data_IF_050875758627
#
_entry.id   IF_050875758627
#
_cell.length_a   1.000
_cell.length_b   1.000
_cell.length_c   1.000
_cell.angle_alpha   90.00
_cell.angle_beta   90.00
_cell.angle_gamma   90.00
#
_symmetry.space_group_name_H-M   'P 1'
#
loop_
_entity.id
_entity.type
_entity.pdbx_description
1 polymer ?
#
# COMPACT_ATOMS: atom_id res chain seq x y z
N UNK A 1 1.45 31.00 -20.91
CA UNK A 1 1.67 31.62 -19.96
C UNK A 1 0.51 31.63 -18.80
N UNK A 2 0.23 30.57 -18.38
CA UNK A 2 -0.36 30.02 -17.61
C UNK A 2 -0.02 28.14 -17.41
N UNK A 3 0.57 28.11 -16.54
CA UNK A 3 1.07 26.69 -15.70
C UNK A 3 2.30 27.22 -14.51
N UNK A 4 2.15 28.25 -13.77
CA UNK A 4 2.87 28.10 -12.75
C UNK A 4 1.90 28.96 -11.26
N UNK A 5 0.91 28.51 -11.45
CA UNK A 5 -0.04 28.75 -10.54
C UNK A 5 -0.30 27.80 -9.44
N UNK A 6 0.07 26.15 -9.86
CA UNK A 6 -0.62 25.61 -9.31
C UNK A 6 0.42 24.88 -8.33
N UNK A 7 1.08 25.34 -8.33
CA UNK A 7 2.80 24.48 -7.37
C UNK A 7 2.54 25.42 -6.71
N UNK A 8 2.61 26.78 -6.54
CA UNK A 8 2.94 27.93 -5.45
C UNK A 8 1.29 27.79 -4.64
N UNK A 9 0.48 27.37 -4.54
CA UNK A 9 -0.88 27.02 -4.45
C UNK A 9 -0.87 25.83 -3.32
N UNK A 10 0.03 24.99 -3.70
CA UNK A 10 0.05 23.48 -3.13
C UNK A 10 1.51 23.79 -1.92
N UNK A 11 2.64 24.49 -2.00
CA UNK A 11 2.94 25.32 -1.09
C UNK A 11 2.71 26.63 0.06
N UNK A 12 1.81 26.93 -0.17
CA UNK A 12 1.00 27.93 0.32
C UNK A 12 0.47 27.43 1.09
N UNK A 13 -0.54 26.23 1.12
CA UNK A 13 -1.26 25.36 1.84
C UNK A 13 -0.93 24.68 2.81
N UNK A 14 0.44 24.07 2.75
CA UNK A 14 1.23 23.51 3.51
C UNK A 14 1.85 24.50 4.61
N UNK A 15 2.17 26.13 3.92
CA UNK A 15 2.32 26.61 5.06
C UNK A 15 1.63 27.52 5.94
N UNK A 16 0.06 27.46 5.85
CA UNK A 16 -0.76 27.75 6.65
C UNK A 16 -1.13 26.69 7.89
N UNK A 17 -0.61 25.62 7.42
CA UNK A 17 -0.68 24.47 8.87
C UNK A 17 0.69 24.51 9.83
N UNK A 18 1.53 25.65 9.80
CA UNK A 18 1.97 25.94 10.31
C UNK A 18 1.82 26.91 11.69
N UNK A 19 0.53 26.89 11.91
CA UNK A 19 -0.30 27.61 13.10
C UNK A 19 -0.53 26.79 14.09
N UNK A 20 -0.82 25.49 13.98
CA UNK A 20 -1.18 24.49 14.79
C UNK A 20 -0.17 24.05 15.38
N UNK A 21 1.01 24.41 16.07
CA UNK A 21 1.75 24.33 17.01
C UNK A 21 1.26 24.22 18.85
N UNK A 22 1.00 22.58 18.86
CA UNK A 22 0.67 22.30 19.95
C UNK A 22 0.11 21.03 20.46
N UNK A 23 -0.44 20.06 19.65
CA UNK A 23 -1.40 18.92 19.91
C UNK A 23 -0.83 17.72 18.90
N UNK A 24 0.45 16.99 18.73
CA UNK A 24 0.73 15.92 17.93
C UNK A 24 -0.54 14.86 18.16
N UNK A 25 -2.03 14.86 17.63
CA UNK A 25 -2.89 13.82 18.28
C UNK A 25 -3.38 13.47 16.56
N UNK A 26 -4.31 12.62 17.04
CA UNK A 26 -4.97 12.01 16.07
C UNK A 26 -6.07 12.97 15.07
N UNK A 27 -6.34 13.97 15.71
CA UNK A 27 -6.58 14.96 14.72
C UNK A 27 -6.50 15.73 13.78
N UNK A 28 -4.98 15.73 14.09
CA UNK A 28 -3.70 16.46 13.80
C UNK A 28 -3.85 15.60 12.06
N UNK A 29 -3.80 14.41 12.10
CA UNK A 29 -3.69 13.47 11.03
C UNK A 29 -4.96 13.62 10.41
N UNK A 30 -5.99 13.50 11.10
CA UNK A 30 -7.44 13.57 10.64
C UNK A 30 -7.37 15.04 9.59
N UNK A 31 -6.84 16.11 9.94
CA UNK A 31 -6.52 17.15 9.38
C UNK A 31 -5.45 17.17 8.21
N UNK A 32 -4.82 16.33 7.62
CA UNK A 32 -4.02 16.48 7.06
C UNK A 32 -3.86 15.75 6.29
N UNK A 33 -4.92 14.82 6.23
CA UNK A 33 -4.94 13.74 5.43
C UNK A 33 -6.90 14.14 4.69
N UNK A 34 -7.22 14.97 5.83
CA UNK A 34 -8.51 15.52 4.86
C UNK A 34 -8.27 16.79 3.95
N UNK A 35 -7.13 17.36 4.13
CA UNK A 35 -6.48 18.19 3.56
C UNK A 35 -5.85 17.34 1.51
N UNK A 36 -5.19 15.94 2.24
CA UNK A 36 -4.53 15.32 0.98
C UNK A 36 -5.77 14.87 0.45
N UNK A 37 -6.83 14.17 0.93
CA UNK A 37 -7.97 13.75 0.03
C UNK A 37 -8.83 14.68 -1.21
N UNK A 38 -8.77 15.65 -0.25
CA UNK A 38 -9.43 17.11 -1.01
C UNK A 38 -8.85 17.52 -1.89
N UNK A 39 -7.16 17.49 -2.04
CA UNK A 39 -6.49 17.93 -3.22
C UNK A 39 -6.01 16.70 -4.34
N UNK A 40 -6.16 15.55 -3.86
CA UNK A 40 -6.44 14.27 -4.30
C UNK A 40 -7.71 14.24 -5.34
N UNK A 41 -8.90 14.71 -4.74
CA UNK A 41 -10.79 14.79 -5.00
C UNK A 41 -10.61 13.09 -4.86
N UNK A 42 -9.90 13.00 -3.94
CA UNK A 42 -11.00 11.29 -3.47
C UNK A 42 -11.73 11.64 -1.97
N UNK A 43 -12.56 10.97 -1.90
CA UNK A 43 -13.59 10.78 -0.91
C UNK A 43 -13.81 9.51 0.01
N UNK A 44 -13.79 10.11 1.54
CA UNK A 44 -13.74 8.60 2.36
C UNK A 44 -15.35 8.38 2.43
N UNK A 45 -15.26 6.66 2.61
CA UNK A 45 -16.37 6.07 2.59
C UNK A 45 -16.16 5.18 3.46
N UNK A 46 -17.29 4.12 4.20
CA UNK A 46 -17.36 3.02 5.01
C UNK A 46 -18.31 2.33 4.65
N UNK A 47 -18.14 1.06 4.75
CA UNK A 47 -18.76 -0.36 4.29
C UNK A 47 -18.66 -1.43 5.33
N UNK A 48 -20.23 -1.48 6.18
CA UNK A 48 -19.95 -3.26 7.17
C UNK A 48 -20.09 -4.38 5.74
N UNK A 49 -19.27 -5.45 6.29
CA UNK A 49 -19.00 -6.38 5.50
C UNK A 49 -18.96 -7.44 6.95
N UNK A 50 -19.71 -8.39 6.58
CA UNK A 50 -19.36 -9.31 8.42
C UNK A 50 -19.19 -8.55 9.46
N UNK A 51 -18.46 -8.66 9.80
CA UNK A 51 -17.95 -8.13 11.54
C UNK A 51 -17.13 -7.10 11.26
N UNK A 52 -16.38 -6.80 9.78
CA UNK A 52 -15.72 -5.54 9.83
C UNK A 52 -16.33 -4.41 9.16
N UNK A 53 -16.39 -3.23 9.56
CA UNK A 53 -16.76 -1.88 9.09
C UNK A 53 -15.38 -1.69 8.21
N UNK A 54 -15.48 -1.73 6.94
CA UNK A 54 -14.42 -1.03 6.01
C UNK A 54 -14.20 0.03 6.41
N UNK A 55 -13.26 1.21 6.05
CA UNK A 55 -12.98 2.06 5.18
C UNK A 55 -12.22 2.57 4.19
N UNK A 56 -12.75 2.97 3.20
CA UNK A 56 -11.98 3.40 2.41
C UNK A 56 -11.92 4.72 1.59
N UNK A 57 -10.78 4.76 0.67
CA UNK A 57 -11.00 6.05 -0.08
C UNK A 57 -11.20 5.49 -1.28
N UNK A 58 -11.99 6.50 -1.89
CA UNK A 58 -13.15 6.26 -3.86
C UNK A 58 -12.55 7.73 -4.59
N UNK A 59 -12.15 7.29 -5.77
CA UNK A 59 -11.93 8.56 -6.45
C UNK A 59 -12.62 7.94 -8.10
N UNK A 60 -13.32 9.07 -8.49
CA UNK A 60 -13.79 8.63 -9.80
C UNK A 60 -14.17 7.72 -10.58
N UNK A 61 -14.94 7.45 -11.69
CA UNK A 61 -16.24 6.27 -11.80
C UNK A 61 -15.64 5.88 -13.26
N UNK A 62 -16.36 4.63 -13.61
CA UNK A 62 -15.90 3.67 -14.67
C UNK A 62 -15.06 2.53 -14.49
N UNK A 63 -14.34 2.23 -15.19
CA UNK A 63 -13.36 0.45 -14.75
C UNK A 63 -12.50 0.99 -13.48
N UNK A 64 -12.71 -0.26 -12.63
CA UNK A 64 -12.55 -0.61 -11.21
C UNK A 64 -10.76 -0.49 -11.30
N UNK A 65 -10.47 0.03 -10.10
CA UNK A 65 -8.88 0.01 -10.11
C UNK A 65 -8.33 -0.28 -8.32
N UNK A 66 -8.19 -1.53 -8.10
CA UNK A 66 -8.29 -1.58 -6.19
C UNK A 66 -6.70 -1.48 -5.75
N UNK A 67 -6.86 -0.89 -5.01
CA UNK A 67 -5.13 -0.37 -4.71
C UNK A 67 -4.87 -1.26 -3.23
N UNK A 68 -4.28 -1.75 -2.89
CA UNK A 68 -4.08 -2.17 -1.26
C UNK A 68 -2.78 -2.32 -0.60
N UNK A 69 -2.55 -1.46 0.22
CA UNK A 69 -1.75 -0.98 1.03
C UNK A 69 -0.57 -1.90 1.77
N UNK A 70 0.70 -2.12 2.26
CA UNK A 70 1.35 -2.71 2.82
C UNK A 70 1.45 -2.44 4.59
N UNK A 71 1.96 -3.72 5.00
CA UNK A 71 1.88 -3.63 6.65
C UNK A 71 2.31 -2.14 7.64
N UNK A 72 1.38 -2.56 8.20
CA UNK A 72 1.44 -1.19 9.05
C UNK A 72 0.97 0.08 8.62
N UNK A 73 0.74 0.16 6.87
CA UNK A 73 0.23 1.58 6.26
C UNK A 73 -1.51 1.68 5.88
N UNK A 74 -1.90 2.52 5.50
CA UNK A 74 -3.11 3.20 5.35
C UNK A 74 -3.19 3.16 3.81
N UNK A 75 -5.04 3.63 3.61
CA UNK A 75 -5.26 3.79 2.25
C UNK A 75 -4.30 4.82 1.82
N UNK A 76 -4.22 6.01 2.92
CA UNK A 76 -3.91 7.34 2.43
C UNK A 76 -2.21 7.06 1.60
N UNK A 77 -1.53 6.04 1.85
CA UNK A 77 -0.52 5.78 0.72
C UNK A 77 -0.68 5.96 -0.67
N UNK A 78 -1.65 6.00 -1.18
CA UNK A 78 -2.13 5.88 -2.51
C UNK A 78 -2.86 7.24 -3.00
N UNK A 79 -2.76 8.15 -1.86
CA UNK A 79 -3.44 9.79 -2.46
C UNK A 79 -2.47 10.17 -3.33
N UNK A 80 -1.50 10.58 -3.60
CA UNK A 80 -0.47 10.90 -4.28
C UNK A 80 -0.42 10.62 -5.57
N UNK A 81 0.02 9.26 -5.75
CA UNK A 81 -0.16 8.29 -7.05
C UNK A 81 -1.86 8.82 -7.43
N UNK A 82 -2.65 8.41 -7.11
CA UNK A 82 -3.73 8.06 -7.48
C UNK A 82 -4.51 9.91 -8.08
N UNK A 83 -4.06 10.64 -7.40
CA UNK A 83 -3.93 12.34 -7.57
C UNK A 83 -3.28 12.37 -9.06
N UNK A 84 -2.60 11.87 -9.55
CA UNK A 84 -2.23 11.92 -11.06
C UNK A 84 -2.90 10.98 -12.22
N UNK A 85 -3.03 9.95 -11.49
CA UNK A 85 -4.01 9.06 -11.86
C UNK A 85 -5.40 9.62 -13.19
N UNK A 86 -5.09 8.75 -14.13
CA UNK A 86 -6.26 9.76 -15.34
C UNK A 86 -7.68 9.51 -14.59
N UNK A 87 -8.41 10.03 -15.40
CA UNK A 87 -10.26 9.69 -15.53
C UNK A 87 -10.48 8.94 -16.11
N UNK A 88 -11.73 8.25 -16.33
CA UNK A 88 -12.14 6.89 -16.87
C UNK A 88 -12.20 5.38 -15.53
N UNK A 89 -11.02 5.82 -14.56
CA UNK A 89 -11.59 4.91 -13.19
C UNK A 89 -11.75 5.19 -12.24
N UNK A 90 -12.25 4.03 -11.65
CA UNK A 90 -12.85 4.17 -10.38
C UNK A 90 -12.34 3.67 -9.48
N UNK A 91 -10.88 4.61 -9.07
CA UNK A 91 -10.17 3.69 -7.93
C UNK A 91 -10.72 3.74 -6.44
N UNK A 92 -10.25 2.59 -5.84
CA UNK A 92 -10.85 2.23 -4.20
C UNK A 92 -9.84 1.95 -4.13
N UNK A 93 -9.82 2.47 -2.60
CA UNK A 93 -8.46 2.09 -1.85
C UNK A 93 -8.60 1.68 -0.60
N UNK A 94 -8.68 0.79 0.23
CA UNK A 94 -9.63 0.14 1.16
C UNK A 94 -8.20 0.66 3.22
N UNK A 95 -8.84 0.55 3.85
CA UNK A 95 -8.02 0.18 4.71
C UNK A 95 -7.98 -1.29 4.64
N UNK A 96 -7.59 -2.15 5.16
CA UNK A 96 -7.72 -3.55 5.10
C UNK A 96 -7.67 -4.05 6.60
N UNK A 97 -8.91 -5.03 6.85
CA UNK A 97 -9.50 -4.88 8.35
C UNK A 97 -7.73 -5.53 9.10
N UNK A 98 -7.81 -4.49 10.55
CA UNK A 98 -6.98 -4.49 11.51
C UNK A 98 -6.27 -3.47 11.18
N UNK A 99 -6.18 -2.49 9.78
CA UNK A 99 -5.43 -1.42 9.55
C UNK A 99 -6.43 0.10 9.40
N UNK A 100 -5.66 1.05 9.64
CA UNK A 100 -6.02 2.37 9.26
C UNK A 100 -7.38 2.74 10.23
N UNK A 101 -8.32 2.93 9.88
CA UNK A 101 -10.12 3.03 10.56
C UNK A 101 -10.65 2.02 10.28
N UNK A 102 -10.60 1.02 9.12
CA UNK A 102 -11.23 -0.55 9.16
C UNK A 102 -11.12 -1.14 10.58
N UNK A 103 -11.99 -1.74 10.69
CA UNK A 103 -12.28 -2.40 12.28
C UNK A 103 -10.78 -3.62 12.50
N UNK A 104 -10.34 -3.31 14.13
CA UNK A 104 -9.57 -4.32 14.26
C UNK A 104 -10.67 -5.38 15.03
N UNK A 105 -9.73 -6.34 15.18
CA UNK A 105 -10.90 -7.47 16.38
C UNK A 105 -9.91 -8.00 16.58
N UNK A 106 -9.90 -8.13 18.41
CA UNK A 106 -8.68 -8.71 19.46
C UNK A 106 -8.76 -9.74 19.15
N UNK A 107 -9.26 -10.70 18.59
CA UNK A 107 -9.13 -12.34 18.42
C UNK A 107 -9.34 -12.93 17.00
N UNK A 108 -9.15 -12.07 15.94
CA UNK A 108 -9.17 -11.80 14.44
C UNK A 108 -7.90 -12.80 14.13
N UNK A 109 -8.15 -13.24 13.27
CA UNK A 109 -6.55 -13.31 12.80
C UNK A 109 -6.71 -12.82 11.24
N UNK A 110 -5.12 -12.53 11.08
CA UNK A 110 -4.85 -11.64 9.82
C UNK A 110 -4.13 -11.60 9.21
N UNK A 111 -3.89 -12.62 9.03
CA UNK A 111 -2.71 -13.41 8.26
C UNK A 111 -3.55 -13.36 6.37
N UNK A 112 -2.66 -13.77 5.18
CA UNK A 112 -2.94 -13.69 4.06
C UNK A 112 -3.92 -14.31 3.76
N UNK A 113 -3.97 -15.64 4.04
CA UNK A 113 -4.96 -16.43 3.65
C UNK A 113 -6.41 -16.02 4.45
N UNK A 114 -6.52 -15.28 5.75
CA UNK A 114 -7.97 -15.13 6.14
C UNK A 114 -8.77 -13.78 5.75
N UNK A 115 -6.97 -12.64 4.92
CA UNK A 115 -7.69 -11.63 4.41
C UNK A 115 -7.96 -11.75 2.58
N UNK A 116 -7.86 -12.87 2.30
CA UNK A 116 -8.09 -13.36 0.95
C UNK A 116 -9.71 -13.48 0.35
N UNK A 117 -10.53 -14.08 1.37
CA UNK A 117 -12.14 -14.02 1.49
C UNK A 117 -12.83 -12.41 2.01
N UNK A 118 -11.98 -12.12 3.11
CA UNK A 118 -12.63 -10.69 3.35
C UNK A 118 -12.58 -10.23 2.54
N UNK A 119 -11.51 -9.60 1.65
CA UNK A 119 -11.21 -8.88 0.24
C UNK A 119 -12.38 -9.25 -1.10
N UNK A 120 -12.64 -10.42 -0.82
CA UNK A 120 -13.50 -10.94 -1.79
C UNK A 120 -15.09 -10.51 -1.15
N UNK A 121 -15.38 -10.21 -0.25
CA UNK A 121 -16.77 -9.78 0.04
C UNK A 121 -17.00 -8.54 0.19
N UNK A 122 -15.32 -7.89 0.82
CA UNK A 122 -15.86 -6.61 0.78
C UNK A 122 -16.07 -5.87 -1.23
N UNK A 123 -15.21 -6.66 -2.00
CA UNK A 123 -15.37 -6.50 -3.37
C UNK A 123 -16.75 -6.88 -4.19
N UNK A 124 -17.36 -7.89 -3.37
CA UNK A 124 -18.59 -8.22 -3.51
C UNK A 124 -19.71 -7.31 -3.37
N UNK A 125 -19.56 -6.75 -2.32
CA UNK A 125 -20.50 -6.22 -1.63
C UNK A 125 -20.54 -5.03 -2.09
N UNK A 126 -19.10 -3.86 -2.93
CA UNK A 126 -19.36 -2.77 -3.77
C UNK A 126 -19.75 -3.44 -4.75
N UNK A 127 -20.34 -4.59 -5.56
CA UNK A 127 -21.29 -5.06 -6.86
C UNK A 127 -20.01 -4.66 -8.17
N UNK A 128 -19.08 -5.23 -7.69
CA UNK A 128 -17.45 -5.12 -8.74
C UNK A 128 -17.03 -6.74 -9.35
N UNK A 129 -17.64 -6.78 -10.23
CA UNK A 129 -17.27 -8.01 -11.12
C UNK A 129 -15.62 -8.29 -11.08
N UNK A 130 -15.23 -7.48 -12.24
CA UNK A 130 -14.03 -7.42 -12.24
C UNK A 130 -13.14 -6.33 -12.27
N UNK A 131 -11.67 -6.15 -11.96
CA UNK A 131 -11.17 -4.91 -11.92
C UNK A 131 -9.60 -5.21 -12.08
N UNK A 132 -8.70 -4.14 -12.21
CA UNK A 132 -7.39 -4.04 -12.26
C UNK A 132 -7.03 -3.78 -10.49
N UNK A 133 -6.12 -5.08 -10.16
CA UNK A 133 -5.57 -5.00 -8.59
C UNK A 133 -4.15 -4.66 -8.47
N UNK A 134 -3.76 -3.66 -7.78
CA UNK A 134 -2.63 -2.88 -7.48
C UNK A 134 -2.26 -3.27 -5.91
N UNK A 135 -0.91 -3.89 -5.51
CA UNK A 135 -0.71 -4.10 -4.03
C UNK A 135 0.51 -3.48 -4.06
N UNK A 136 1.07 -3.27 -2.48
CA UNK A 136 2.18 -2.91 -1.85
C UNK A 136 2.65 -3.65 -1.28
N UNK A 137 3.77 -4.24 -1.07
CA UNK A 137 4.47 -5.09 0.29
C UNK A 137 3.60 -6.37 0.74
N UNK A 138 3.07 -6.41 1.57
CA UNK A 138 1.93 -6.92 2.54
C UNK A 138 0.70 -7.30 1.36
N UNK A 139 0.33 -6.25 1.20
CA UNK A 139 -0.82 -5.74 -0.29
C UNK A 139 -0.56 -6.33 -1.37
N UNK A 140 0.67 -6.45 -1.86
CA UNK A 140 1.07 -7.18 -3.24
C UNK A 140 1.18 -8.54 -2.82
N UNK A 141 1.24 -9.05 -1.67
CA UNK A 141 0.86 -10.56 -1.28
C UNK A 141 -0.22 -11.01 -1.43
N UNK A 142 -1.13 -10.09 -0.67
CA UNK A 142 -2.59 -10.00 -0.91
C UNK A 142 -3.14 -10.06 -2.23
N UNK A 143 -2.48 -9.10 -3.00
CA UNK A 143 -3.15 -9.18 -3.92
C UNK A 143 -2.81 -10.16 -5.02
N UNK A 144 -1.52 -11.06 -5.64
CA UNK A 144 -1.23 -11.98 -6.08
C UNK A 144 -1.60 -13.13 -5.33
N UNK A 145 -1.82 -13.51 -4.11
CA UNK A 145 -2.94 -14.84 -3.48
C UNK A 145 -4.10 -14.51 -3.64
N UNK A 146 -5.11 -13.55 -4.03
CA UNK A 146 -6.04 -13.20 -4.17
C UNK A 146 -6.15 -13.44 -5.80
N UNK A 147 -5.30 -13.25 -6.43
CA UNK A 147 -5.93 -13.45 -7.85
C UNK A 147 -5.36 -14.67 -7.84
N UNK A 148 -4.67 -15.40 -7.01
CA UNK A 148 -4.59 -16.90 -7.34
C UNK A 148 -6.15 -18.04 -6.78
N UNK A 149 -6.72 -17.21 -6.13
CA UNK A 149 -8.29 -17.78 -5.73
C UNK A 149 -9.73 -17.46 -6.47
N UNK A 150 -9.17 -16.57 -7.27
CA UNK A 150 -10.23 -15.51 -7.77
C UNK A 150 -9.80 -14.71 -9.65
N UNK A 151 -8.87 -16.09 -9.89
CA UNK A 151 -8.64 -15.19 -11.12
C UNK A 151 -9.35 -14.90 -12.39
N UNK A 152 -10.71 -14.93 -12.63
CA UNK A 152 -11.58 -14.33 -13.44
C UNK A 152 -11.70 -12.71 -12.98
N UNK A 153 -11.89 -12.72 -11.80
CA UNK A 153 -11.98 -10.89 -11.09
C UNK A 153 -10.67 -10.15 -11.44
N UNK A 154 -9.61 -10.64 -11.83
CA UNK A 154 -8.79 -9.95 -11.75
C UNK A 154 -8.39 -9.84 -13.60
N UNK A 155 -8.48 -8.50 -13.72
CA UNK A 155 -8.05 -8.06 -14.96
C UNK A 155 -6.29 -8.03 -15.43
N UNK A 156 -6.11 -7.12 -14.47
CA UNK A 156 -4.62 -7.04 -14.45
C UNK A 156 -3.59 -6.91 -13.16
N UNK A 157 -2.69 -7.40 -12.75
CA UNK A 157 -2.47 -7.51 -11.49
C UNK A 157 -0.90 -6.26 -10.95
N UNK A 158 -1.09 -5.77 -10.64
CA UNK A 158 0.21 -4.73 -10.30
C UNK A 158 0.79 -5.01 -8.69
N UNK A 159 1.89 -5.09 -8.87
CA UNK A 159 3.38 -5.76 -7.92
C UNK A 159 4.11 -4.62 -7.43
N UNK A 160 4.17 -3.75 -6.87
CA UNK A 160 5.05 -2.64 -6.14
C UNK A 160 5.50 -3.12 -4.93
N UNK A 161 7.05 -3.55 -5.00
CA UNK A 161 7.78 -4.33 -4.26
C UNK A 161 6.89 -5.35 -3.15
N UNK A 162 6.38 -6.23 -3.79
CA UNK A 162 5.35 -7.47 -3.07
C UNK A 162 6.44 -7.95 -2.65
N UNK A 163 5.95 -8.25 -1.06
CA UNK A 163 5.94 -9.15 -0.15
C UNK A 163 5.75 -11.07 -0.99
N UNK A 164 6.01 -11.61 0.28
CA UNK A 164 5.80 -13.36 -0.03
C UNK A 164 6.43 -14.79 -1.00
N UNK A 165 7.24 -14.00 -1.13
CA UNK A 165 8.25 -14.46 -1.90
C UNK A 165 9.73 -15.06 -1.28
N UNK A 166 10.41 -15.62 -1.84
CA UNK A 166 12.07 -15.68 -0.68
C UNK A 166 12.16 -14.53 -1.54
N UNK A 167 13.61 -14.31 -0.14
CA UNK A 167 14.65 -12.94 -0.95
C UNK A 167 16.39 -14.13 -1.03
N UNK A 168 16.55 -14.19 -2.30
CA UNK A 168 17.69 -14.55 -2.13
C UNK A 168 19.05 -13.80 -1.47
N UNK A 169 18.53 -12.78 -1.35
CA UNK A 169 19.48 -11.43 -0.51
C UNK A 169 18.71 -11.17 0.87
N UNK A 170 18.24 -11.45 1.83
CA UNK A 170 17.61 -11.44 2.54
C UNK A 170 17.51 -9.71 3.50
N UNK A 171 16.65 -8.52 3.25
CA UNK A 171 16.83 -7.81 3.64
C UNK A 171 17.51 -7.52 5.28
N UNK A 172 18.00 -6.82 5.66
CA UNK A 172 18.33 -6.18 7.07
C UNK A 172 16.91 -6.64 8.32
N UNK A 173 15.72 -6.19 7.20
CA UNK A 173 14.29 -6.61 8.34
C UNK A 173 14.03 -7.88 8.15
N UNK A 174 14.13 -8.19 7.19
CA UNK A 174 13.31 -9.55 7.05
C UNK A 174 14.91 -10.66 7.31
N UNK A 175 16.01 -10.26 7.60
CA UNK A 175 16.86 -11.10 8.30
C UNK A 175 17.03 -11.21 9.68
N UNK A 176 16.32 -9.87 10.41
CA UNK A 176 16.14 -9.41 11.56
C UNK A 176 15.42 -10.58 12.19
N UNK A 177 14.26 -11.18 11.36
CA UNK A 177 12.90 -11.49 11.85
C UNK A 177 13.30 -13.04 11.76
N UNK A 178 13.89 -13.59 10.48
CA UNK A 178 14.28 -15.10 9.87
C UNK A 178 15.49 -15.41 11.37
N UNK A 179 15.99 -14.85 11.80
CA UNK A 179 17.42 -15.22 12.66
C UNK A 179 17.03 -15.19 14.01
N UNK A 180 15.76 -14.12 14.50
CA UNK A 180 16.16 -13.74 15.76
C UNK A 180 14.57 -13.38 16.24
N UNK A 181 14.10 -13.74 15.44
CA UNK A 181 12.23 -13.33 15.44
C UNK A 181 12.13 -11.87 16.12
N UNK A 182 12.73 -10.91 15.46
CA UNK A 182 12.74 -9.13 15.73
C UNK A 182 12.20 -8.54 14.95
N UNK A 183 10.79 -8.07 15.14
CA UNK A 183 9.96 -7.23 14.39
C UNK A 183 10.47 -5.96 13.82
N UNK A 184 11.55 -5.69 13.56
CA UNK A 184 12.25 -4.69 13.00
C UNK A 184 10.71 -3.13 12.27
N UNK A 185 9.99 -3.70 11.64
CA UNK A 185 9.06 -3.18 10.76
C UNK A 185 8.31 -2.72 12.21
N UNK A 186 8.16 -3.16 12.85
CA UNK A 186 7.23 -2.34 14.56
C UNK A 186 7.74 -1.60 15.63
N UNK A 187 7.93 -0.67 14.69
CA UNK A 187 8.14 0.33 15.81
C UNK A 187 7.67 0.41 17.74
N UNK A 188 8.47 0.84 18.27
CA UNK A 188 8.34 0.89 19.69
C UNK A 188 8.70 1.85 20.20
N UNK A 189 8.83 3.32 19.27
CA UNK A 189 9.19 4.32 19.59
C UNK A 189 9.19 5.13 18.21
N UNK A 190 9.47 6.32 18.77
CA UNK A 190 9.06 7.51 17.90
C UNK A 190 10.49 7.52 16.68
N UNK A 191 11.65 7.17 17.54
CA UNK A 191 12.89 6.95 16.87
C UNK A 191 13.12 5.85 15.72
N UNK A 192 12.39 4.74 16.42
CA UNK A 192 12.20 3.64 15.42
C UNK A 192 11.40 3.63 14.54
N UNK A 193 10.16 4.74 14.48
CA UNK A 193 9.55 4.64 13.16
C UNK A 193 10.62 5.49 12.69
N UNK A 194 11.10 6.90 12.67
CA UNK A 194 11.91 7.63 11.88
C UNK A 194 13.08 6.63 11.31
N UNK A 195 13.45 6.04 11.99
CA UNK A 195 14.67 4.88 11.44
C UNK A 195 14.02 3.63 10.19
N UNK A 196 12.35 3.09 10.62
CA UNK A 196 11.71 3.00 9.54
C UNK A 196 11.37 3.44 8.21
N UNK A 197 11.04 4.78 8.69
CA UNK A 197 10.87 6.39 7.45
C UNK A 197 12.27 6.00 6.71
N UNK A 198 13.56 6.29 7.30
CA UNK A 198 14.91 6.66 6.53
C UNK A 198 14.79 5.37 5.70
N UNK A 199 15.13 4.17 6.18
CA UNK A 199 14.90 3.04 5.23
C UNK A 199 13.98 2.82 4.08
N UNK A 200 12.97 3.44 4.38
CA UNK A 200 11.94 3.14 3.21
C UNK A 200 11.76 3.45 1.64
N UNK A 201 12.75 4.91 2.20
CA UNK A 201 12.91 5.90 0.46
C UNK A 201 14.77 5.84 0.89
N UNK A 202 14.79 6.47 -0.38
CA UNK A 202 16.06 6.82 -0.99
C UNK A 202 15.77 8.61 -0.59
N UNK A 203 14.80 9.25 -1.25
CA UNK A 203 14.35 10.34 -1.23
C UNK A 203 13.08 10.52 -0.96
N UNK A 204 12.67 10.52 0.83
CA UNK A 204 11.50 10.77 1.44
C UNK A 204 10.80 11.73 0.59
N UNK A 205 9.19 11.31 0.68
CA UNK A 205 8.31 12.95 0.54
C UNK A 205 8.84 13.32 1.60
N UNK A 206 8.41 14.65 1.47
CA UNK A 206 8.32 15.81 2.75
C UNK A 206 7.40 15.61 3.56
N UNK A 207 7.80 15.40 4.86
CA UNK A 207 6.86 15.44 5.80
C UNK A 207 7.42 16.26 7.39
N UNK A 208 6.64 17.12 7.47
CA UNK A 208 7.24 17.77 9.04
C UNK A 208 7.45 17.24 10.17
N UNK A 209 8.20 17.34 10.78
CA UNK A 209 8.61 17.01 12.35
C UNK A 209 7.22 16.65 13.32
N UNK A 210 6.20 17.38 13.18
CA UNK A 210 4.93 17.21 13.74
C UNK A 210 4.17 16.09 13.01
N UNK A 211 4.12 16.03 11.93
CA UNK A 211 3.17 15.00 11.22
C UNK A 211 4.18 13.75 11.19
N UNK A 212 5.37 13.13 11.31
CA UNK A 212 6.08 12.10 11.63
C UNK A 212 6.21 12.06 12.70
N UNK A 213 6.28 12.72 13.97
CA UNK A 213 5.83 12.47 15.23
C UNK A 213 4.56 12.12 15.41
N UNK A 214 3.58 12.50 14.60
CA UNK A 214 1.73 12.00 14.72
C UNK A 214 1.47 10.48 14.45
N UNK A 215 2.51 10.37 13.27
CA UNK A 215 2.09 8.81 12.60
C UNK A 215 3.15 8.11 13.71
N UNK A 216 4.03 8.39 13.87
CA UNK A 216 4.82 7.46 14.84
C UNK A 216 4.03 7.04 16.18
N UNK A 217 3.63 8.05 16.97
CA UNK A 217 2.89 7.81 17.81
C UNK A 217 1.31 6.98 17.63
N UNK A 218 0.49 7.19 16.52
CA UNK A 218 -0.40 6.11 16.27
C UNK A 218 -0.06 5.19 16.28
N UNK A 219 1.38 4.73 15.53
CA UNK A 219 1.88 3.22 15.30
C UNK A 219 2.30 2.41 16.77
N UNK A 220 2.59 3.50 17.55
CA UNK A 220 3.32 3.22 18.92
C UNK A 220 2.46 2.85 19.91
N UNK A 221 1.26 3.54 19.99
CA UNK A 221 -0.20 3.16 20.74
C UNK A 221 -0.93 2.05 20.42
N UNK A 222 -0.65 1.31 18.95
CA UNK A 222 -1.20 0.27 18.46
C UNK A 222 -0.14 -1.19 18.29
N UNK A 223 1.04 -0.80 18.79
CA UNK A 223 2.51 -1.33 18.67
C UNK A 223 1.49 -3.28 19.13
N UNK A 224 0.80 -3.49 20.44
CA UNK A 224 0.59 -4.39 20.41
C UNK A 224 -0.31 -5.44 19.57
N UNK A 225 -1.09 -4.95 18.72
CA UNK A 225 -2.24 -5.40 17.53
C UNK A 225 -1.21 -5.15 16.48
N UNK A 226 -0.53 -4.56 16.15
CA UNK A 226 0.64 -4.67 14.95
C UNK A 226 1.45 -5.88 15.37
N UNK A 227 1.94 -6.11 16.66
CA UNK A 227 2.78 -7.26 16.88
C UNK A 227 2.05 -8.54 16.83
N UNK A 228 0.82 -8.62 17.33
CA UNK A 228 0.18 -9.58 16.85
C UNK A 228 -0.34 -9.80 15.74
N UNK A 229 -0.32 -8.88 14.48
CA UNK A 229 -0.62 -9.00 13.42
C UNK A 229 0.62 -9.86 12.83
N UNK A 230 1.62 -9.16 12.47
CA UNK A 230 2.99 -9.40 12.12
C UNK A 230 2.94 -10.78 12.33
N UNK A 231 3.12 -11.25 13.48
CA UNK A 231 3.58 -12.95 13.91
C UNK A 231 2.54 -14.00 12.99
N UNK A 232 1.32 -13.60 13.42
CA UNK A 232 0.64 -14.08 12.26
C UNK A 232 1.00 -14.14 10.82
N UNK A 233 1.06 -13.03 9.85
CA UNK A 233 1.40 -12.80 8.68
C UNK A 233 2.62 -13.82 8.56
N UNK A 234 3.86 -14.06 9.36
CA UNK A 234 5.33 -14.13 9.00
C UNK A 234 4.72 -15.50 9.79
N UNK A 235 4.18 -16.48 10.37
CA UNK A 235 3.50 -17.96 11.27
C UNK A 235 3.50 -18.40 10.31
N UNK A 236 2.23 -18.23 9.83
CA UNK A 236 1.29 -18.44 8.93
C UNK A 236 1.42 -18.00 7.25
N UNK A 237 2.60 -17.76 7.00
CA UNK A 237 2.89 -17.12 5.24
C UNK A 237 2.70 -18.38 4.42
N UNK A 238 1.79 -18.53 3.33
CA UNK A 238 1.67 -19.14 1.89
C UNK A 238 2.74 -18.49 1.07
N UNK A 239 3.91 -19.00 0.78
CA UNK A 239 4.89 -19.18 -0.28
C UNK A 239 4.29 -18.35 -1.11
N UNK A 240 4.03 -17.84 -1.75
CA UNK A 240 3.59 -17.42 -3.38
C UNK A 240 4.37 -18.35 -4.45
N UNK A 241 5.73 -18.79 -4.62
CA UNK A 241 6.31 -18.84 -5.36
C UNK A 241 5.21 -20.32 -6.12
N UNK A 242 4.62 -21.32 -5.26
CA UNK A 242 3.63 -22.26 -6.25
C UNK A 242 2.73 -21.54 -6.42
N UNK A 243 2.14 -20.74 -6.25
CA UNK A 243 0.83 -20.08 -7.09
C UNK A 243 1.32 -19.47 -8.61
N UNK A 244 2.84 -18.68 -8.16
CA UNK A 244 3.02 -17.55 -9.43
C UNK A 244 2.53 -17.90 -11.23
N UNK A 245 2.90 -19.55 -11.53
CA UNK A 245 2.80 -20.02 -12.58
C UNK A 245 1.25 -20.00 -12.85
N UNK A 246 0.44 -20.16 -12.00
CA UNK A 246 -1.35 -19.30 -12.27
C UNK A 246 -1.32 -18.36 -12.85
N UNK A 247 -0.56 -17.67 -12.36
CA UNK A 247 -0.95 -16.39 -12.78
C UNK A 247 -1.17 -15.52 -14.17
N UNK A 248 -2.18 -15.93 -15.00
CA UNK A 248 -2.15 -15.99 -16.07
C UNK A 248 -2.40 -14.32 -16.86
N UNK A 249 -3.03 -13.53 -15.67
CA UNK A 249 -3.29 -12.50 -16.45
C UNK A 249 -2.25 -11.25 -16.80
N UNK A 250 -2.16 -10.51 -17.47
CA UNK A 250 -0.96 -9.66 -17.02
C UNK A 250 -0.76 -9.22 -15.97
N UNK A 251 0.47 -9.06 -15.30
CA UNK A 251 1.32 -8.61 -14.31
C UNK A 251 2.47 -7.50 -14.34
N UNK A 252 2.33 -6.33 -14.07
CA UNK A 252 3.40 -5.43 -13.85
C UNK A 252 4.03 -5.78 -12.25
N UNK A 253 5.58 -5.90 -12.38
CA UNK A 253 5.81 -5.66 -11.28
C UNK A 253 7.27 -4.59 -11.22
N UNK A 254 6.50 -3.74 -10.23
CA UNK A 254 7.36 -2.41 -9.79
C UNK A 254 8.57 -2.97 -8.49
N UNK A 255 9.88 -2.13 -8.89
CA UNK A 255 10.71 -2.39 -7.54
C UNK A 255 11.32 -1.55 -7.12
N UNK A 256 12.19 -0.55 -6.29
CA UNK A 256 13.18 0.38 -6.21
C UNK A 256 14.82 -0.75 -6.09
N UNK A 257 15.77 -0.35 -6.26
CA UNK A 257 16.71 -1.05 -6.63
C UNK A 257 17.39 -0.71 -4.83
N UNK A 258 17.03 0.50 -3.75
CA UNK A 258 17.49 0.43 -3.11
C UNK A 258 16.73 0.48 -1.53
N UNK A 259 15.74 -0.56 -2.12
CA UNK A 259 14.74 -0.97 -0.89
C UNK A 259 15.35 -2.20 0.27
N UNK A 260 15.26 -1.12 1.10
CA UNK A 260 15.91 -1.97 2.59
C UNK A 260 15.13 -2.60 3.24
N UNK A 261 13.92 -2.72 3.48
CA UNK A 261 12.49 -2.99 3.71
C UNK A 261 12.31 -4.70 3.31
N UNK A 262 12.43 -4.40 1.75
CA UNK A 262 12.45 -6.63 1.19
C UNK A 262 13.23 -5.59 -0.08
N UNK A 263 14.20 -6.57 -0.04
CA UNK A 263 15.30 -6.54 -0.88
C UNK A 263 14.93 -6.86 -2.30
N UNK A 264 15.65 -5.92 -2.98
CA UNK A 264 14.96 -6.19 -4.96
C UNK A 264 15.57 -7.63 -5.41
N UNK A 265 16.04 -8.17 -5.11
CA UNK A 265 16.47 -9.83 -5.22
C UNK A 265 15.30 -10.54 -5.61
N UNK A 266 13.92 -10.17 -4.48
CA UNK A 266 12.89 -11.05 -4.85
C UNK A 266 12.49 -10.62 -6.35
N UNK A 267 12.44 -9.51 -6.98
CA UNK A 267 12.07 -9.49 -7.96
C UNK A 267 12.08 -10.38 -8.55
N UNK A 268 13.27 -11.30 -8.64
CA UNK A 268 13.54 -12.04 -10.18
C UNK A 268 13.20 -13.46 -9.49
N UNK A 269 12.83 -13.53 -8.57
CA UNK A 269 11.39 -14.82 -7.97
C UNK A 269 10.27 -14.77 -8.62
N UNK A 270 9.83 -13.43 -8.51
CA UNK A 270 8.49 -13.05 -9.65
C UNK A 270 8.82 -13.20 -11.05
N UNK A 271 10.07 -12.84 -11.43
CA UNK A 271 9.90 -12.63 -12.78
C UNK A 271 9.69 -13.93 -13.35
N UNK A 272 10.66 -14.99 -12.61
CA UNK A 272 10.92 -16.15 -12.74
C UNK A 272 9.37 -17.06 -12.72
N UNK A 273 8.45 -16.58 -11.92
CA UNK A 273 7.17 -16.75 -11.71
C UNK A 273 6.33 -17.15 -12.44
N UNK A 274 6.32 -15.58 -12.80
CA UNK A 274 4.90 -15.24 -13.50
C UNK A 274 4.77 -14.96 -14.93
N UNK A 275 3.97 -15.70 -15.62
CA UNK A 275 4.45 -16.32 -17.05
C UNK A 275 3.99 -14.74 -17.69
N UNK A 276 3.32 -13.98 -17.70
CA UNK A 276 3.19 -12.43 -18.12
C UNK A 276 3.32 -10.95 -17.44
N UNK A 277 4.76 -11.24 -16.79
CA UNK A 277 5.32 -10.26 -16.06
C UNK A 277 6.13 -8.99 -16.62
N UNK A 278 5.61 -7.70 -17.12
CA UNK A 278 6.30 -6.50 -17.44
C UNK A 278 7.38 -6.08 -16.12
N UNK A 279 8.26 -6.40 -15.65
CA UNK A 279 9.03 -6.13 -14.51
C UNK A 279 9.56 -5.17 -14.95
N UNK A 280 9.68 -3.82 -14.03
CA UNK A 280 10.21 -2.61 -13.88
C UNK A 280 11.15 -2.23 -12.39
N UNK A 281 12.73 -1.99 -12.85
CA UNK A 281 13.63 -1.92 -11.46
C UNK A 281 13.63 -0.66 -11.60
N UNK A 282 13.45 0.26 -10.86
CA UNK A 282 13.79 1.76 -10.42
C UNK A 282 14.94 2.30 -9.72
N UNK A 283 16.09 3.06 -10.40
CA UNK A 283 17.42 2.99 -9.91
C UNK A 283 17.46 4.14 -8.88
N UNK A 284 17.51 4.52 -7.82
CA UNK A 284 17.82 5.00 -6.64
C UNK A 284 15.97 5.20 -5.91
N UNK A 285 15.81 3.96 -5.74
CA UNK A 285 14.08 4.07 -5.62
C UNK A 285 14.23 3.51 -3.96
N UNK A 286 13.18 3.58 -2.84
CA UNK A 286 13.25 2.84 -1.66
C UNK A 286 11.88 1.88 -1.78
N UNK A 287 11.29 1.22 -1.00
CA UNK A 287 10.16 0.40 -0.87
C UNK A 287 9.09 1.07 -1.13
N UNK A 288 8.84 2.25 -1.20
CA UNK A 288 7.14 2.70 -2.01
C UNK A 288 7.79 3.61 -2.79
N UNK A 289 7.46 2.91 -3.86
CA UNK A 289 7.58 4.13 -5.09
C UNK A 289 6.22 4.88 -5.53
N UNK A 290 5.17 4.20 -4.96
CA UNK A 290 4.22 5.54 -5.51
C UNK A 290 3.70 6.40 -4.22
N UNK A 291 4.94 6.41 -3.10
CA UNK A 291 5.00 7.01 -2.15
C UNK A 291 6.12 8.59 -2.83
N UNK A 292 7.42 7.89 -2.90
CA UNK A 292 8.89 8.61 -3.47
C UNK A 292 8.81 9.23 -4.81
N UNK A 293 8.17 8.43 -6.06
CA UNK A 293 8.07 8.66 -7.00
C UNK A 293 6.33 8.66 -7.85
N UNK A 294 5.72 9.59 -6.80
CA UNK A 294 4.15 9.33 -7.34
C UNK A 294 3.66 9.33 -9.12
N UNK A 295 3.78 10.52 -9.47
CA UNK A 295 3.67 10.63 -10.80
C UNK A 295 4.36 9.61 -11.77
N UNK A 296 5.59 9.20 -11.43
CA UNK A 296 5.93 8.19 -12.28
C UNK A 296 5.39 6.76 -12.46
N UNK A 297 5.01 6.38 -10.83
CA UNK A 297 4.55 5.57 -10.56
C UNK A 297 3.14 5.39 -11.40
N UNK A 298 1.92 6.50 -11.18
CA UNK A 298 1.28 7.06 -11.50
C UNK A 298 0.97 6.69 -13.16
N UNK A 299 2.43 7.58 -14.06
CA UNK A 299 2.41 7.33 -15.52
C UNK A 299 2.72 5.68 -15.59
N UNK A 300 3.83 4.91 -15.48
CA UNK A 300 3.69 3.86 -15.66
C UNK A 300 2.11 2.32 -15.52
N UNK A 301 1.53 2.70 -14.36
CA UNK A 301 0.48 1.81 -14.05
C UNK A 301 -0.64 2.50 -14.75
N UNK A 302 -0.97 3.27 -14.98
CA UNK A 302 -1.84 4.13 -16.00
C UNK A 302 -1.95 3.57 -16.95
N UNK A 303 -0.21 3.46 -17.72
CA UNK A 303 0.01 3.00 -19.08
C UNK A 303 0.07 1.35 -19.29
N UNK A 304 0.34 1.01 -18.17
CA UNK A 304 0.08 -0.61 -17.78
C UNK A 304 -1.34 -0.86 -18.21
N UNK A 305 -2.40 -0.84 -17.09
CA UNK A 305 -3.54 -0.78 -17.27
C UNK A 305 -4.76 -0.29 -18.68
N UNK A 306 -4.11 0.50 -18.92
CA UNK A 306 -5.13 1.40 -20.39
C UNK A 306 -4.62 0.09 -21.60
N UNK A 307 -3.54 -0.77 -21.16
CA UNK A 307 -3.72 -1.84 -22.36
C UNK A 307 -4.84 -2.34 -22.29
N UNK A 308 -5.43 -3.51 -21.09
CA UNK A 308 -6.12 -4.19 -21.39
C UNK A 308 -7.57 -3.76 -20.27
N UNK A 309 -8.48 -3.16 -21.23
CA UNK A 309 -9.40 -2.96 -20.40
C UNK A 309 -10.41 -3.69 -20.12
N UNK A 310 -10.91 -3.39 -19.16
CA UNK A 310 -12.02 -4.04 -18.27
C UNK A 310 -12.96 -4.71 -19.31
N UNK A 311 -13.27 -6.13 -19.24
CA UNK A 311 -14.36 -6.67 -20.28
C UNK A 311 -15.39 -7.19 -18.80
#
# INVERSE_FOLDING_TARGET
MMLAGGRCLRVALLSLSLLVAGCASQATLDCVYSVERTLSGVSEKSLQVGDHNWVYAEKGEGEVVLLLHGFGASKEVWMRMVGDMPRGYRYIMPDLPGFGRSTYLPEGVYDVASQVPRLEAFVSALGVAHFHLLGNSMGGNLAASYAAAYRQRVTTLGLFAPSGVSQPNPSPYTRAYLERGEPKLIAASREDYRQIFKDAFVDPPYAPDFLLNSLADAQVARRGEYLRMYQQFWGRRTPLEPLLPGLAMPALLLWGDQDKILDVSAAQVFKQGLPHVEAVIWPNVGHAPMLEKAADSARLYAGFIGRYPVR
#
